data_IF_344765218545
#
_entry.id   IF_344765218545
#
_cell.length_a   1.000
_cell.length_b   1.000
_cell.length_c   1.000
_cell.angle_alpha   90.00
_cell.angle_beta   90.00
_cell.angle_gamma   90.00
#
_symmetry.space_group_name_H-M   'P 1'
#
loop_
_entity.id
_entity.type
_entity.pdbx_description
1 polymer ?
#
# COMPACT_ATOMS: atom_id res chain seq x y z
N UNK A 1 15.73 10.54 9.08
CA UNK A 1 14.82 10.13 7.84
C UNK A 1 13.46 9.70 8.63
N UNK A 2 12.05 10.00 8.21
CA UNK A 2 10.98 9.72 8.93
C UNK A 2 9.81 8.60 7.66
N UNK A 3 10.48 7.07 8.28
CA UNK A 3 9.38 6.65 7.30
C UNK A 3 8.18 6.72 7.94
N UNK A 4 7.50 6.81 6.52
CA UNK A 4 5.74 6.54 6.41
C UNK A 4 5.12 5.84 5.61
N UNK A 5 4.19 4.74 6.26
CA UNK A 5 3.65 3.58 5.58
C UNK A 5 2.12 4.06 5.36
N UNK A 6 1.57 3.89 3.94
CA UNK A 6 0.09 3.75 3.37
C UNK A 6 -0.53 2.36 3.48
N UNK A 7 -1.58 2.01 3.58
CA UNK A 7 -1.70 0.33 3.74
C UNK A 7 -3.14 0.71 2.17
N UNK A 8 -3.07 -0.63 1.93
CA UNK A 8 -4.05 -0.69 0.29
C UNK A 8 -5.27 -0.63 0.80
N UNK A 9 -5.95 -0.60 -0.12
CA UNK A 9 -7.89 -0.80 -0.50
C UNK A 9 -8.25 -1.63 0.77
N UNK A 10 -9.22 -1.18 1.26
CA UNK A 10 -9.84 -2.13 2.60
C UNK A 10 -9.05 -2.78 4.01
N UNK A 11 -8.12 -1.89 3.78
CA UNK A 11 -6.96 -2.54 4.91
C UNK A 11 -6.43 -1.55 5.93
N UNK A 12 -6.03 -1.43 6.78
CA UNK A 12 -5.21 -0.60 7.30
C UNK A 12 -4.39 -0.51 8.47
N UNK A 13 -3.37 0.33 9.12
CA UNK A 13 -2.18 0.53 9.52
C UNK A 13 -1.78 -0.83 10.07
N UNK A 14 -1.93 -1.79 10.73
CA UNK A 14 -2.07 -3.04 10.97
C UNK A 14 -1.55 -3.97 9.95
N UNK A 15 -1.62 -3.37 9.02
CA UNK A 15 -0.74 -4.46 8.09
C UNK A 15 0.78 -4.11 7.82
N UNK A 16 1.16 -3.14 8.53
CA UNK A 16 2.88 -2.90 8.95
C UNK A 16 2.90 -2.98 10.22
N UNK A 17 1.87 -4.06 11.15
CA UNK A 17 2.71 -4.71 12.28
C UNK A 17 3.81 -4.89 13.00
N UNK A 18 4.67 -5.34 12.02
CA UNK A 18 5.85 -6.01 11.88
C UNK A 18 6.68 -4.60 11.79
N UNK A 19 6.77 -4.41 10.51
CA UNK A 19 7.83 -2.67 10.52
C UNK A 19 7.57 -1.85 11.16
N UNK A 20 6.26 -1.45 12.49
CA UNK A 20 6.21 -0.60 12.78
C UNK A 20 7.11 -1.02 14.15
N UNK A 21 7.22 -1.89 14.58
CA UNK A 21 7.92 -3.11 16.04
C UNK A 21 9.67 -2.80 15.69
N UNK A 22 10.21 -2.76 14.32
CA UNK A 22 10.87 -3.01 13.89
C UNK A 22 12.13 -1.47 13.20
N UNK A 23 11.05 -0.51 12.82
CA UNK A 23 11.70 0.62 12.54
C UNK A 23 11.00 1.63 13.52
N UNK A 24 12.02 2.45 15.03
CA UNK A 24 11.87 3.03 15.36
C UNK A 24 11.47 4.47 15.23
N UNK A 25 11.81 5.11 14.29
CA UNK A 25 10.97 6.27 13.42
C UNK A 25 10.30 6.07 12.91
N UNK A 26 9.25 5.81 12.76
CA UNK A 26 8.08 5.06 11.59
C UNK A 26 6.53 5.39 12.01
N UNK A 27 5.71 5.74 11.43
CA UNK A 27 4.79 5.86 10.95
C UNK A 27 3.42 4.99 10.20
N UNK A 28 2.64 4.21 10.34
CA UNK A 28 1.68 4.03 9.85
C UNK A 28 0.13 4.79 9.65
N UNK A 29 -0.56 5.02 8.65
CA UNK A 29 -1.61 5.88 8.56
C UNK A 29 -2.74 5.18 8.63
N UNK A 30 -3.62 5.33 9.22
CA UNK A 30 -4.91 4.79 8.86
C UNK A 30 -5.48 5.53 7.71
N UNK A 31 -6.09 5.59 6.61
CA UNK A 31 -6.55 6.65 5.50
C UNK A 31 -7.57 6.79 5.93
N UNK A 32 -8.17 8.05 5.24
CA UNK A 32 -9.75 8.29 5.75
C UNK A 32 -10.36 7.60 5.72
N UNK A 33 -12.04 7.46 6.37
CA UNK A 33 -12.70 5.59 5.99
C UNK A 33 -12.25 4.73 7.00
N UNK A 34 -11.05 4.88 7.08
CA UNK A 34 -10.56 3.18 7.92
C UNK A 34 -10.42 3.00 9.25
N UNK A 35 -10.95 4.44 9.71
CA UNK A 35 -10.84 4.50 11.69
C UNK A 35 -11.43 5.28 11.95
N UNK A 36 -11.60 6.48 11.03
CA UNK A 36 -12.58 7.41 11.51
C UNK A 36 -12.59 8.66 10.23
N UNK A 37 -13.45 9.25 9.61
CA UNK A 37 -14.23 9.97 9.12
C UNK A 37 -14.83 9.38 8.16
N UNK A 38 -15.00 9.96 6.49
CA UNK A 38 -15.49 9.85 5.46
C UNK A 38 -14.20 9.23 4.51
N UNK A 39 -14.38 8.07 3.82
CA UNK A 39 -13.27 7.64 2.49
C UNK A 39 -13.29 9.06 1.68
N UNK A 40 -11.79 8.92 0.73
CA UNK A 40 -11.76 9.69 -0.15
C UNK A 40 -12.27 8.77 -1.23
N UNK A 41 -12.58 9.72 -2.19
CA UNK A 41 -13.17 9.02 -3.90
C UNK A 41 -12.11 8.75 -4.86
N UNK A 42 -11.23 9.16 -4.30
CA UNK A 42 -9.99 8.68 -5.42
C UNK A 42 -8.56 9.20 -5.08
N UNK A 43 -7.85 8.87 -5.70
CA UNK A 43 -6.26 8.95 -5.12
C UNK A 43 -5.98 9.98 -4.91
N UNK A 44 -6.15 11.14 -5.93
CA UNK A 44 -6.09 12.48 -5.51
C UNK A 44 -6.24 13.31 -3.96
N UNK A 45 -7.40 12.92 -3.85
CA UNK A 45 -7.90 13.17 -2.57
C UNK A 45 -7.10 12.39 -1.43
N UNK A 46 -6.86 11.40 -1.48
CA UNK A 46 -6.34 10.46 -0.67
C UNK A 46 -4.59 11.02 -0.60
N UNK A 47 -4.16 11.28 -1.90
CA UNK A 47 -2.90 12.42 -1.55
C UNK A 47 -2.71 13.54 -0.56
N UNK A 48 -3.80 14.42 -1.04
CA UNK A 48 -3.78 15.80 -0.87
C UNK A 48 -4.15 15.42 0.76
N UNK A 49 -4.98 14.47 1.50
CA UNK A 49 -5.06 14.16 2.69
C UNK A 49 -3.73 13.52 3.97
N UNK A 50 -3.03 12.74 2.37
CA UNK A 50 -1.97 12.12 3.05
C UNK A 50 -0.76 13.50 3.53
N UNK A 51 -0.79 14.18 2.20
CA UNK A 51 -0.03 15.76 2.28
C UNK A 51 0.07 16.35 3.57
N UNK A 52 -1.65 16.84 3.44
CA UNK A 52 -1.79 17.81 5.00
C UNK A 52 -1.73 16.87 6.49
N UNK A 53 -1.49 15.02 6.86
CA UNK A 53 -1.11 14.64 7.51
C UNK A 53 0.54 14.57 8.13
N UNK A 54 1.15 14.74 7.22
CA UNK A 54 2.74 15.14 6.85
C UNK A 54 3.06 16.39 7.49
N UNK A 55 2.56 17.41 6.88
CA UNK A 55 2.42 18.47 6.96
C UNK A 55 2.40 18.75 8.57
N UNK A 56 1.25 18.67 9.14
CA UNK A 56 0.85 18.83 10.43
C UNK A 56 1.64 18.07 11.23
N UNK A 57 1.98 17.30 10.89
CA UNK A 57 2.91 16.97 12.09
C UNK A 57 4.55 17.28 12.01
N UNK A 58 4.45 18.08 10.83
CA UNK A 58 5.75 18.50 10.52
C UNK A 58 7.17 17.22 10.22
N UNK A 59 6.65 16.38 9.62
CA UNK A 59 7.24 15.46 9.72
C UNK A 59 8.18 15.79 8.24
N UNK A 60 9.56 15.56 8.60
CA UNK A 60 11.03 16.15 7.17
C UNK A 60 11.41 15.02 7.07
N UNK A 61 11.99 14.81 6.06
CA UNK A 61 13.14 13.87 5.54
C UNK A 61 12.44 12.81 5.10
N UNK A 62 10.90 13.09 4.54
CA UNK A 62 10.14 11.51 4.36
C UNK A 62 10.56 10.55 3.52
N UNK A 63 10.87 9.17 4.03
CA UNK A 63 10.59 8.07 3.42
C UNK A 63 9.25 7.74 3.02
N UNK A 64 8.77 7.61 1.97
CA UNK A 64 7.19 7.19 2.07
C UNK A 64 6.70 5.68 1.25
N UNK A 65 6.27 4.65 1.83
CA UNK A 65 5.93 3.69 1.38
C UNK A 65 4.59 3.10 1.37
N UNK A 66 4.32 3.38 0.50
CA UNK A 66 3.29 2.65 0.28
C UNK A 66 3.01 0.95 -0.55
N UNK A 67 2.23 0.13 0.08
CA UNK A 67 1.35 -1.04 -0.90
C UNK A 67 0.18 -1.33 -1.35
N UNK A 68 0.09 -1.31 -2.61
CA UNK A 68 -1.26 -1.69 -3.21
C UNK A 68 -1.81 -0.43 -3.32
N UNK A 69 -3.06 -0.05 -2.82
CA UNK A 69 -3.63 1.92 -3.54
C UNK A 69 -2.85 2.99 -2.50
N UNK A 70 -2.40 2.60 -1.77
CA UNK A 70 -0.98 3.12 -1.27
C UNK A 70 -0.03 3.65 -1.72
N UNK A 71 0.26 2.44 -2.54
CA UNK A 71 1.59 2.66 -3.25
C UNK A 71 1.14 3.21 -4.86
N UNK A 72 -0.43 3.51 -4.85
CA UNK A 72 -0.39 4.56 -5.87
C UNK A 72 -0.85 6.04 -5.40
N UNK A 73 -1.10 6.04 -4.14
CA UNK A 73 -1.02 7.43 -3.76
C UNK A 73 0.73 7.65 -3.27
N UNK A 74 1.32 6.81 -3.41
CA UNK A 74 2.60 7.59 -3.04
C UNK A 74 3.51 7.61 -4.42
N UNK A 75 3.22 6.71 -5.83
CA UNK A 75 3.16 7.88 -6.53
C UNK A 75 3.23 8.67 -7.20
N UNK A 76 1.62 8.97 -7.29
CA UNK A 76 1.17 10.61 -7.29
C UNK A 76 1.60 11.35 -6.24
N UNK A 77 2.17 11.06 -4.68
CA UNK A 77 2.94 12.13 -4.23
C UNK A 77 4.07 12.30 -5.18
N UNK A 78 5.35 11.29 -4.92
CA UNK A 78 6.15 11.55 -5.75
C UNK A 78 6.05 12.36 -6.96
N UNK A 79 5.32 11.89 -7.81
CA UNK A 79 5.14 12.92 -8.83
C UNK A 79 4.81 14.37 -9.11
N UNK A 80 4.01 14.83 -7.75
CA UNK A 80 3.25 15.92 -8.24
C UNK A 80 4.27 17.02 -6.76
N UNK A 81 5.10 16.18 -5.93
CA UNK A 81 5.44 16.78 -4.33
C UNK A 81 6.68 16.27 -4.13
N UNK A 82 7.72 16.03 -5.52
CA UNK A 82 9.10 14.75 -5.16
C UNK A 82 9.75 15.87 -4.06
N UNK A 83 9.47 17.00 -4.07
CA UNK A 83 10.67 17.95 -3.21
C UNK A 83 10.57 17.92 -1.58
N UNK A 84 9.23 17.03 -1.27
CA UNK A 84 9.01 16.81 0.22
C UNK A 84 9.51 15.13 0.30
N UNK A 85 9.95 14.35 -0.67
CA UNK A 85 10.14 13.12 0.09
C UNK A 85 12.10 13.40 -0.41
N UNK A 86 12.27 11.98 0.83
CA UNK A 86 14.04 11.62 0.19
C UNK A 86 14.09 10.15 -0.81
N UNK A 87 12.89 9.43 -0.68
CA UNK A 87 12.90 8.59 -1.19
C UNK A 87 11.04 7.57 -1.59
N UNK A 88 10.93 6.67 -2.07
CA UNK A 88 9.59 6.12 -2.13
C UNK A 88 9.42 4.45 -2.24
N UNK A 89 8.98 3.62 -1.30
CA UNK A 89 9.01 2.48 -1.70
C UNK A 89 7.42 1.91 -2.11
N UNK A 90 8.06 0.88 -2.93
CA UNK A 90 6.19 0.69 -3.34
C UNK A 90 6.12 -0.71 -3.39
N UNK A 91 4.92 -1.16 -2.65
CA UNK A 91 4.99 -2.71 -2.29
C UNK A 91 3.73 -3.10 -2.87
N UNK A 92 4.21 -4.30 -3.32
CA UNK A 92 2.58 -4.83 -4.17
C UNK A 92 1.34 -3.76 -4.56
N UNK A 93 2.45 -3.10 -5.68
CA UNK A 93 1.37 -2.08 -6.29
C UNK A 93 1.75 -1.95 -8.16
N UNK A 94 1.45 -1.19 -8.86
CA UNK A 94 2.04 -0.67 -10.10
C UNK A 94 1.51 1.00 -10.90
N UNK A 95 1.94 1.09 -11.61
CA UNK A 95 1.61 2.25 -12.05
C UNK A 95 0.11 2.55 -12.67
N UNK A 96 -0.64 1.38 -12.70
CA UNK A 96 -2.27 1.21 -13.01
C UNK A 96 -2.96 -0.05 -12.26
N UNK A 97 -4.10 0.38 -11.93
CA UNK A 97 -4.44 -0.79 -11.24
C UNK A 97 -5.75 -1.14 -11.32
N UNK A 98 -5.96 -2.13 -12.26
CA UNK A 98 -7.24 -2.22 -13.00
C UNK A 98 -7.83 -3.77 -11.87
N UNK A 99 -8.70 -3.15 -11.63
CA UNK A 99 -9.78 -3.96 -10.49
C UNK A 99 -10.43 -5.16 -10.78
N UNK A 100 -10.57 -6.39 -10.86
CA UNK A 100 -11.29 -7.37 -11.18
C UNK A 100 -12.41 -7.01 -10.70
N UNK A 101 -13.14 -7.38 -12.13
CA UNK A 101 -14.90 -7.31 -11.18
C UNK A 101 -15.56 -8.22 -10.12
N UNK A 102 -15.27 -9.26 -10.20
CA UNK A 102 -15.14 -10.05 -8.86
C UNK A 102 -15.00 -9.70 -7.55
N UNK A 103 -13.79 -8.71 -7.68
CA UNK A 103 -12.91 -7.71 -6.38
C UNK A 103 -14.75 -6.89 -6.02
N UNK A 104 -15.02 -6.09 -6.95
CA UNK A 104 -15.79 -5.12 -6.73
C UNK A 104 -17.19 -5.51 -6.69
N UNK A 105 -18.00 -6.56 -7.08
CA UNK A 105 -18.99 -7.43 -6.87
C UNK A 105 -18.96 -8.24 -5.14
N UNK A 106 -18.27 -8.97 -4.90
CA UNK A 106 -17.77 -9.04 -3.66
C UNK A 106 -18.59 -7.71 -2.44
N UNK A 107 -18.38 -6.54 -2.79
CA UNK A 107 -18.19 -5.83 -1.92
C UNK A 107 -19.60 -5.18 -2.01
N UNK A 108 -20.46 -4.96 -3.05
CA UNK A 108 -21.49 -4.80 -3.36
C UNK A 108 -22.86 -5.85 -3.23
N UNK A 109 -22.14 -6.85 -3.37
CA UNK A 109 -23.05 -7.86 -2.26
C UNK A 109 -22.48 -8.69 -1.37
N UNK A 110 -22.05 -8.01 -0.39
CA UNK A 110 -21.44 -8.77 0.82
C UNK A 110 -21.86 -10.03 1.42
N UNK A 111 -23.36 -10.31 1.15
CA UNK A 111 -24.05 -11.52 2.16
C UNK A 111 -24.38 -11.05 3.42
N UNK A 112 -25.26 -11.61 3.72
CA UNK A 112 -25.83 -11.89 5.29
C UNK A 112 -25.03 -10.94 6.36
N UNK A 113 -24.84 -10.03 7.07
CA UNK A 113 -24.16 -9.62 8.01
C UNK A 113 -22.60 -9.53 7.50
N UNK A 114 -22.08 -9.19 6.13
CA UNK A 114 -21.17 -9.10 5.50
C UNK A 114 -20.09 -10.34 5.36
N UNK A 115 -20.93 -11.93 5.57
CA UNK A 115 -20.28 -12.72 5.81
C UNK A 115 -19.65 -13.19 4.57
N UNK A 116 -20.12 -13.18 2.99
CA UNK A 116 -19.30 -13.42 1.78
C UNK A 116 -18.16 -12.82 1.56
N UNK A 117 -18.76 -11.47 1.75
CA UNK A 117 -17.58 -10.33 1.73
C UNK A 117 -16.37 -10.60 2.34
N UNK A 118 -16.29 -10.67 4.03
CA UNK A 118 -15.47 -10.92 4.76
C UNK A 118 -14.61 -12.32 4.67
N UNK A 119 -15.27 -13.19 4.35
CA UNK A 119 -14.57 -14.51 4.11
C UNK A 119 -13.76 -14.50 3.21
N UNK A 120 -14.09 -14.10 2.21
CA UNK A 120 -13.18 -13.52 0.52
C UNK A 120 -12.14 -12.63 0.84
N UNK A 121 -12.30 -11.23 1.69
CA UNK A 121 -11.63 -10.54 2.31
C UNK A 121 -10.34 -11.40 2.88
N UNK A 122 -10.55 -12.00 4.24
CA UNK A 122 -9.56 -12.64 5.05
C UNK A 122 -9.01 -13.72 3.76
N UNK A 123 -9.22 -14.14 2.86
CA UNK A 123 -8.54 -14.89 2.22
C UNK A 123 -6.96 -14.51 1.70
N UNK A 124 -7.20 -13.00 1.40
CA UNK A 124 -5.89 -12.05 1.15
C UNK A 124 -4.91 -12.56 2.20
N UNK A 125 -4.73 -12.89 3.67
CA UNK A 125 -4.37 -13.07 4.41
C UNK A 125 -3.93 -14.26 5.10
N UNK A 126 -4.46 -15.20 4.37
CA UNK A 126 -4.42 -16.92 4.37
C UNK A 126 -2.74 -17.46 4.75
N UNK A 127 -1.91 -16.74 4.96
CA UNK A 127 -0.36 -16.93 4.76
C UNK A 127 0.08 -16.35 5.72
N UNK A 128 -0.52 -15.22 6.55
CA UNK A 128 -0.37 -14.70 7.93
C UNK A 128 -0.64 -15.51 9.18
N UNK A 129 0.20 -15.08 10.37
CA UNK A 129 -0.37 -15.97 11.11
C UNK A 129 -1.57 -16.19 11.83
N UNK A 130 -2.16 -17.24 12.59
CA UNK A 130 -3.36 -17.37 12.66
C UNK A 130 -3.97 -16.26 14.02
N UNK A 131 -3.09 -15.52 14.96
CA UNK A 131 -3.68 -14.45 15.90
C UNK A 131 -3.63 -13.24 15.03
N UNK A 132 -2.82 -13.26 14.15
CA UNK A 132 -2.63 -11.86 12.84
C UNK A 132 -3.76 -11.69 12.24
N UNK A 133 -4.39 -12.86 12.06
CA UNK A 133 -5.88 -13.05 11.08
C UNK A 133 -7.22 -12.61 12.12
N UNK A 134 -7.15 -12.88 13.22
CA UNK A 134 -8.14 -12.58 14.26
C UNK A 134 -8.11 -11.12 14.40
N UNK A 135 -6.94 -10.51 14.58
CA UNK A 135 -7.27 -8.99 14.88
C UNK A 135 -7.20 -8.19 13.79
N UNK A 136 -6.73 -9.04 12.14
CA UNK A 136 -7.11 -8.35 10.80
C UNK A 136 -8.56 -8.29 10.25
N UNK A 137 -9.14 -9.56 10.87
CA UNK A 137 -10.87 -9.85 10.85
C UNK A 137 -11.71 -8.72 11.53
N UNK A 138 -11.62 -8.50 13.04
CA UNK A 138 -11.97 -7.35 13.24
C UNK A 138 -11.83 -6.35 13.09
N UNK A 139 -10.78 -5.54 12.88
CA UNK A 139 -10.50 -4.94 12.10
C UNK A 139 -11.16 -4.34 10.59
N UNK A 140 -11.08 -5.38 9.95
CA UNK A 140 -11.66 -5.59 8.44
C UNK A 140 -13.75 -5.03 9.15
N UNK A 141 -13.88 -5.59 9.76
CA UNK A 141 -15.46 -5.52 10.27
C UNK A 141 -15.75 -4.15 10.31
N UNK A 142 -14.59 -3.57 11.24
CA UNK A 142 -15.26 -2.22 11.71
C UNK A 142 -14.69 -1.07 10.20
N UNK A 143 -13.78 -1.47 9.27
CA UNK A 143 -13.23 -1.26 7.71
C UNK A 143 -14.80 -1.58 6.59
N UNK A 144 -15.17 -2.43 6.95
CA UNK A 144 -16.50 -2.44 6.04
C UNK A 144 -15.98 -2.73 4.44
N UNK A 145 -17.17 -3.52 3.61
CA UNK A 145 -17.11 -3.66 2.51
C UNK A 145 -17.44 -2.32 1.46
N UNK A 146 -17.86 -1.31 2.44
CA UNK A 146 -18.76 0.01 1.71
C UNK A 146 -16.87 0.68 1.22
N UNK A 147 -16.27 0.85 1.88
CA UNK A 147 -14.94 1.28 2.01
C UNK A 147 -14.10 0.92 1.51
N UNK A 148 -13.92 -0.39 1.23
CA UNK A 148 -12.95 -1.32 0.68
C UNK A 148 -13.61 -0.72 -1.09
N UNK A 149 -15.09 -0.92 -1.12
CA UNK A 149 -15.92 -0.65 -2.73
C UNK A 149 -14.86 0.53 -2.98
N UNK A 150 -15.62 1.89 -2.17
CA UNK A 150 -14.77 2.86 -2.68
C UNK A 150 -13.26 2.75 -3.28
N UNK A 151 -12.54 2.40 -2.16
CA UNK A 151 -10.90 2.18 -2.39
C UNK A 151 -10.63 1.89 -3.95
N UNK A 152 -11.68 0.33 -4.28
CA UNK A 152 -11.52 -0.37 -5.29
C UNK A 152 -11.45 0.62 -6.34
N UNK A 153 -12.79 1.23 -6.34
CA UNK A 153 -12.88 2.37 -7.49
C UNK A 153 -12.22 3.24 -7.79
N UNK A 154 -11.32 3.74 -6.56
CA UNK A 154 -10.69 4.67 -6.84
C UNK A 154 -9.11 4.56 -7.39
N UNK A 155 -8.52 3.29 -6.73
CA UNK A 155 -8.07 2.35 -7.65
C UNK A 155 -7.93 1.98 -9.25
N UNK A 156 -9.22 1.39 -9.46
CA UNK A 156 -9.40 1.38 -10.95
C UNK A 156 -9.53 2.19 -11.71
N UNK A 157 -9.41 3.69 -11.57
CA UNK A 157 -8.93 4.66 -12.31
C UNK A 157 -7.97 5.14 -12.41
N UNK A 158 -6.88 4.41 -11.48
CA UNK A 158 -5.94 5.28 -11.05
C UNK A 158 -4.46 4.74 -12.46
N UNK A 159 -4.49 5.68 -13.05
CA UNK A 159 -3.33 5.27 -14.46
C UNK A 159 -2.26 6.62 -14.24
N UNK A 160 -1.22 6.19 -14.46
CA UNK A 160 0.39 7.35 -14.50
C UNK A 160 0.94 6.31 -15.32
N UNK A 161 1.13 5.98 -15.79
CA UNK A 161 1.72 4.81 -16.84
C UNK A 161 3.13 6.01 -17.69
N UNK A 162 2.31 6.93 -18.44
CA UNK A 162 2.98 7.53 -19.38
C UNK A 162 3.76 8.66 -18.62
N UNK A 163 3.64 8.94 -17.08
CA UNK A 163 4.56 10.02 -15.84
C UNK A 163 5.36 9.17 -15.46
N UNK A 164 5.93 7.88 -15.53
CA UNK A 164 6.76 7.62 -14.26
C UNK A 164 8.38 7.70 -14.55
N UNK A 165 8.79 8.27 -16.12
CA UNK A 165 9.79 8.70 -16.64
C UNK A 165 10.07 10.04 -16.22
N UNK A 166 9.33 10.81 -15.16
CA UNK A 166 9.16 12.05 -14.51
C UNK A 166 9.43 12.13 -12.99
N UNK A 167 9.53 10.61 -12.58
CA UNK A 167 9.86 10.50 -10.47
C UNK A 167 11.51 10.37 -11.16
N UNK A 168 12.52 11.00 -10.43
CA UNK A 168 13.63 10.61 -10.23
C UNK A 168 14.09 10.75 -8.79
N UNK A 169 13.08 10.24 -8.16
CA UNK A 169 13.45 9.72 -6.50
C UNK A 169 14.20 8.27 -6.36
N UNK A 170 14.96 7.95 -6.12
CA UNK A 170 15.16 6.83 -5.05
C UNK A 170 13.72 6.17 -5.07
N UNK A 171 13.70 5.19 -5.18
CA UNK A 171 12.84 4.05 -5.37
C UNK A 171 13.25 2.56 -5.10
N UNK A 172 12.60 1.79 -4.16
CA UNK A 172 12.85 0.51 -4.29
C UNK A 172 11.20 0.02 -4.01
N UNK A 173 11.37 -1.15 -5.61
CA UNK A 173 9.93 -1.63 -5.40
C UNK A 173 10.15 -3.31 -4.58
N UNK A 174 9.11 -3.38 -3.94
CA UNK A 174 8.68 -5.21 -3.64
C UNK A 174 7.62 -4.98 -4.40
N UNK A 175 7.99 -6.77 -4.26
CA UNK A 175 6.52 -7.57 -5.09
C UNK A 175 7.14 -8.99 -4.10
N UNK A 176 5.46 -9.94 -3.75
CA UNK A 176 5.92 -11.33 -3.68
C UNK A 176 5.78 -12.02 -4.97
N UNK A 177 6.25 -13.00 -4.92
CA UNK A 177 6.30 -13.84 -6.50
C UNK A 177 5.47 -14.75 -6.73
N UNK A 178 4.13 -14.80 -5.83
CA UNK A 178 2.98 -15.09 -6.06
C UNK A 178 1.60 -14.17 -6.04
N UNK A 179 2.13 -12.96 -5.65
CA UNK A 179 1.22 -12.01 -5.84
C UNK A 179 0.13 -11.94 -7.35
N UNK A 180 -1.00 -12.61 -7.27
CA UNK A 180 -1.99 -12.57 -7.78
C UNK A 180 -2.82 -11.49 -8.35
N UNK A 181 -2.65 -10.35 -7.49
CA UNK A 181 -3.21 -9.15 -7.61
C UNK A 181 -2.37 -8.28 -8.86
N UNK A 182 -0.93 -7.75 -8.21
CA UNK A 182 -0.49 -7.16 -8.75
C UNK A 182 0.91 -8.26 -8.92
N UNK A 183 0.87 -8.75 -10.15
CA UNK A 183 2.27 -9.63 -10.20
C UNK A 183 3.19 -9.24 -10.37
N UNK A 184 4.40 -9.32 -10.52
CA UNK A 184 5.46 -9.32 -10.60
C UNK A 184 5.98 -8.12 -12.19
N UNK A 185 5.15 -8.45 -12.91
CA UNK A 185 5.13 -7.92 -14.51
C UNK A 185 4.46 -5.81 -14.24
N UNK A 186 4.09 -6.15 -12.36
CA UNK A 186 3.63 -4.65 -12.82
C UNK A 186 5.16 -3.90 -11.68
N UNK A 187 6.28 -4.62 -11.06
CA UNK A 187 6.97 -4.07 -10.68
C UNK A 187 8.08 -3.64 -11.76
N UNK A 188 8.27 -5.29 -12.73
CA UNK A 188 9.05 -4.88 -13.75
C UNK A 188 8.57 -3.43 -14.51
N UNK A 189 7.43 -2.99 -14.64
CA UNK A 189 7.25 -2.21 -15.39
C UNK A 189 7.78 -0.86 -14.68
N UNK A 190 7.41 -0.93 -13.27
CA UNK A 190 7.83 0.49 -12.89
C UNK A 190 9.36 0.84 -13.07
N UNK A 191 10.06 -0.44 -12.63
CA UNK A 191 11.50 -0.52 -12.78
C UNK A 191 12.08 -0.17 -14.01
N UNK A 192 11.34 -0.74 -14.83
CA UNK A 192 11.89 -0.43 -16.47
C UNK A 192 12.11 1.08 -16.93
N UNK A 193 10.53 1.62 -16.12
CA UNK A 193 9.87 3.13 -16.60
C UNK A 193 10.62 4.45 -15.73
N UNK A 194 11.48 3.80 -14.45
CA UNK A 194 11.44 5.13 -13.55
C UNK A 194 13.53 4.86 -13.54
N UNK A 195 13.89 6.19 -13.66
CA UNK A 195 15.18 5.90 -13.79
C UNK A 195 15.61 5.65 -12.57
N UNK A 196 15.67 5.60 -11.18
CA UNK A 196 16.41 5.40 -9.70
C UNK A 196 15.83 4.44 -9.36
N UNK A 197 14.88 3.79 -10.06
CA UNK A 197 13.99 2.44 -9.09
C UNK A 197 14.70 0.74 -9.18
N UNK A 198 14.84 0.21 -7.96
CA UNK A 198 15.49 -1.26 -8.08
C UNK A 198 13.93 -2.29 -7.58
N UNK A 199 13.99 -3.12 -8.16
CA UNK A 199 13.04 -4.44 -7.85
C UNK A 199 13.85 -5.32 -6.48
N UNK A 200 12.84 -5.92 -5.77
CA UNK A 200 13.21 -7.23 -4.91
C UNK A 200 11.86 -7.67 -5.13
N UNK A 201 12.05 -8.77 -5.87
CA UNK A 201 11.22 -10.14 -5.34
C UNK A 201 10.82 -10.89 -4.80
N UNK A 202 10.43 -11.12 -4.05
CA UNK A 202 9.99 -11.83 -2.29
C UNK A 202 9.87 -12.95 -2.49
N UNK A 203 10.72 -14.17 -2.29
CA UNK A 203 10.45 -15.55 -3.02
C UNK A 203 9.15 -16.23 -1.90
N UNK A 204 7.78 -16.58 -2.62
CA UNK A 204 6.45 -17.12 -1.35
C UNK A 204 6.13 -15.97 -1.09
N UNK A 205 6.02 -14.65 -1.58
CA UNK A 205 5.20 -13.72 -0.85
C UNK A 205 4.19 -13.54 -1.66
N UNK A 206 2.97 -13.44 -1.27
CA UNK A 206 1.81 -13.28 -1.99
C UNK A 206 1.66 -11.54 -1.68
N UNK A 207 0.58 -11.06 -2.22
CA UNK A 207 -0.24 -9.56 -1.88
C UNK A 207 0.11 -8.91 -1.16
N UNK A 208 0.12 -9.53 0.33
CA UNK A 208 0.44 -8.95 1.42
C UNK A 208 1.98 -9.53 2.16
N UNK A 209 2.85 -8.98 1.37
CA UNK A 209 4.29 -9.44 1.09
C UNK A 209 4.57 -8.91 2.53
N UNK A 210 4.55 -7.94 2.96
CA UNK A 210 5.17 -7.17 4.59
C UNK A 210 4.38 -7.75 5.66
N UNK A 211 3.49 -8.96 5.72
CA UNK A 211 3.08 -9.46 6.40
C UNK A 211 3.42 -10.83 6.43
N UNK A 212 3.37 -11.71 5.49
CA UNK A 212 3.57 -13.10 5.11
C UNK A 212 5.39 -13.14 5.25
N UNK A 213 6.03 -11.93 4.69
CA UNK A 213 7.35 -12.36 4.48
C UNK A 213 8.13 -11.20 5.13
N UNK A 214 8.16 -10.55 6.63
CA UNK A 214 8.21 -9.32 7.02
C UNK A 214 9.51 -9.11 7.23
N UNK A 215 10.48 -9.84 7.52
CA UNK A 215 11.92 -10.33 7.96
C UNK A 215 12.35 -10.07 6.47
N UNK A 216 12.25 -10.26 5.84
CA UNK A 216 12.90 -10.22 4.23
C UNK A 216 12.49 -8.58 3.92
N UNK A 217 11.14 -8.26 3.72
CA UNK A 217 10.63 -6.63 3.44
C UNK A 217 11.27 -5.80 4.22
N UNK A 218 11.83 -6.27 5.77
CA UNK A 218 11.96 -5.10 6.72
C UNK A 218 13.71 -5.39 6.12
N UNK A 219 14.47 -6.10 5.91
CA UNK A 219 15.99 -6.04 5.55
C UNK A 219 16.11 -5.43 4.23
N UNK A 220 14.98 -5.52 3.07
CA UNK A 220 15.22 -4.75 1.96
C UNK A 220 14.68 -3.08 2.63
N UNK A 221 13.40 -2.96 3.13
CA UNK A 221 13.63 -1.58 3.42
C UNK A 221 14.79 -0.32 4.47
N UNK A 222 15.50 -1.48 5.77
CA UNK A 222 17.23 -1.08 5.76
C UNK A 222 17.86 -0.95 4.83
N UNK A 223 17.82 -1.88 3.75
CA UNK A 223 19.00 -1.54 2.81
C UNK A 223 18.80 0.00 2.34
N UNK A 224 17.63 -0.22 1.71
CA UNK A 224 16.89 1.34 0.90
C UNK A 224 17.21 2.24 2.06
N UNK A 225 16.69 2.46 3.53
CA UNK A 225 17.06 3.45 4.02
C UNK A 225 18.53 4.08 4.18
N UNK A 226 19.74 2.97 4.24
CA UNK A 226 20.82 3.15 4.13
C UNK A 226 21.69 3.40 3.31
N UNK A 227 21.00 3.76 1.65
CA UNK A 227 21.81 3.63 0.72
C UNK A 227 21.41 5.54 0.50
N UNK A 228 19.86 5.95 1.15
CA UNK A 228 19.37 7.15 1.46
C UNK A 228 20.54 8.57 2.13
N UNK A 229 21.64 7.68 2.96
CA UNK A 229 22.35 8.74 3.74
C UNK A 229 23.24 9.11 3.17
#
# INVERSE_FOLDING_TARGET
>A
MKLVFLHGAGSSSLSYYYQLRHFRNSKAIDLPGHSAGKACHDIESYLEWVRGYITARRYKDVVLCGHSMGGAITLLYALRYPEELKGIILMGTGARLRVRPDLLERCRQPGPNNSNWLASHMNNFKHVSVDMQTVLSQRAVEVGPEVELNDLLACDRFDVMDQLGQIDLPTRVLCGSEDLMTPVKYANYLTEHMQNAQETVIPGGSHFVQMEQYKKVNLEIEDFMTSLK
#
